data_IF_388536192937
#
_entry.id   IF_388536192937
#
_cell.length_a   1.000
_cell.length_b   1.000
_cell.length_c   1.000
_cell.angle_alpha   90.00
_cell.angle_beta   90.00
_cell.angle_gamma   90.00
#
_symmetry.space_group_name_H-M   'P 1'
#
loop_
_entity.id
_entity.type
_entity.pdbx_description
1 polymer ?
#
# COMPACT_ATOMS: atom_id res chain seq x y z
N UNK A 1 -19.51 -9.46 45.06
CA UNK A 1 -19.91 -10.00 43.76
C UNK A 1 -21.33 -10.75 43.79
N UNK A 2 -21.73 -12.18 45.09
CA UNK A 2 -22.62 -12.90 44.55
C UNK A 2 -23.70 -12.19 45.27
N UNK A 3 -23.71 -11.04 46.25
CA UNK A 3 -24.97 -10.19 47.08
C UNK A 3 -25.90 -9.15 45.80
N UNK A 4 -24.81 -8.61 44.52
CA UNK A 4 -25.40 -7.85 43.92
C UNK A 4 -26.59 -8.63 42.55
N UNK A 5 -25.98 -10.01 42.44
CA UNK A 5 -26.72 -10.70 41.07
C UNK A 5 -27.81 -10.96 41.55
N UNK A 6 -28.01 -11.26 43.37
CA UNK A 6 -29.59 -12.14 43.54
C UNK A 6 -30.40 -10.45 43.97
N UNK A 7 -30.09 -9.27 43.57
CA UNK A 7 -31.02 -8.38 43.76
C UNK A 7 -31.33 -7.69 42.65
N UNK A 8 -30.80 -7.69 41.51
CA UNK A 8 -31.31 -7.86 40.01
C UNK A 8 -32.01 -8.73 39.83
N UNK A 9 -32.01 -10.04 40.05
CA UNK A 9 -33.05 -10.59 39.36
C UNK A 9 -34.52 -11.02 40.13
N UNK A 10 -34.40 -10.52 41.59
CA UNK A 10 -35.31 -10.14 41.79
C UNK A 10 -36.65 -8.94 41.79
N UNK A 11 -36.05 -8.04 41.19
CA UNK A 11 -36.58 -7.03 40.31
C UNK A 11 -36.88 -7.27 38.84
N UNK A 12 -36.81 -8.05 38.48
CA UNK A 12 -37.20 -8.76 36.92
C UNK A 12 -38.53 -9.38 36.62
N UNK A 13 -38.76 -10.29 38.00
CA UNK A 13 -39.66 -10.68 38.06
C UNK A 13 -41.32 -10.11 38.57
N UNK A 14 -40.84 -9.06 39.36
CA UNK A 14 -41.94 -8.36 39.65
C UNK A 14 -43.01 -7.20 38.47
N UNK A 15 -42.12 -7.29 37.25
CA UNK A 15 -43.11 -6.73 36.11
C UNK A 15 -43.52 -7.69 35.06
N UNK A 16 -43.71 -8.69 35.29
CA UNK A 16 -44.36 -10.02 34.43
C UNK A 16 -45.69 -10.16 34.29
N UNK A 17 -46.45 -9.64 35.68
CA UNK A 17 -47.94 -10.17 35.54
C UNK A 17 -49.06 -9.09 35.10
N UNK A 18 -48.75 -7.83 34.27
CA UNK A 18 -49.71 -6.36 33.97
C UNK A 18 -50.02 -6.73 32.65
N UNK A 19 -49.48 -6.81 31.79
CA UNK A 19 -49.09 -7.11 30.52
C UNK A 19 -50.07 -7.97 29.18
N UNK A 20 -50.70 -7.61 28.44
CA UNK A 20 -51.66 -8.30 27.71
C UNK A 20 -51.03 -9.18 26.83
N UNK A 21 -51.38 -10.35 26.63
CA UNK A 21 -50.76 -11.19 25.63
C UNK A 21 -50.58 -10.73 23.96
N UNK A 22 -51.23 -10.16 23.93
CA UNK A 22 -50.59 -9.06 22.25
C UNK A 22 -49.46 -8.50 22.75
N UNK A 23 -49.06 -8.00 23.27
CA UNK A 23 -48.04 -6.99 23.86
C UNK A 23 -46.88 -7.72 24.26
N UNK A 24 -46.99 -8.89 24.58
CA UNK A 24 -45.68 -9.50 24.94
C UNK A 24 -45.40 -10.23 23.60
N UNK A 25 -46.11 -10.73 22.85
CA UNK A 25 -46.34 -11.32 21.29
C UNK A 25 -45.53 -10.22 20.13
N UNK A 26 -45.61 -8.92 20.82
CA UNK A 26 -45.58 -8.00 19.77
C UNK A 26 -43.82 -7.51 20.23
N UNK A 27 -43.38 -7.56 22.07
CA UNK A 27 -42.07 -7.10 21.74
C UNK A 27 -41.26 -8.28 21.49
N UNK A 28 -41.39 -9.48 21.61
CA UNK A 28 -41.14 -10.75 21.50
C UNK A 28 -40.52 -10.82 20.23
N UNK A 29 -41.10 -10.36 19.16
CA UNK A 29 -41.20 -10.49 17.69
C UNK A 29 -40.14 -8.86 17.23
N UNK A 30 -40.54 -7.97 18.24
CA UNK A 30 -39.31 -6.89 18.52
C UNK A 30 -37.74 -6.66 18.76
N UNK A 31 -37.63 -7.94 19.60
CA UNK A 31 -36.73 -8.59 20.45
C UNK A 31 -36.00 -9.56 19.58
N UNK A 32 -36.66 -10.67 18.98
CA UNK A 32 -36.22 -11.60 17.55
C UNK A 32 -35.58 -10.64 16.37
N UNK A 33 -36.76 -9.69 15.99
CA UNK A 33 -36.08 -9.04 15.04
C UNK A 33 -34.77 -8.01 14.99
N UNK A 34 -34.55 -7.47 16.24
CA UNK A 34 -33.16 -6.88 16.79
C UNK A 34 -32.24 -7.81 17.13
N UNK A 35 -32.39 -9.34 17.19
CA UNK A 35 -31.07 -10.19 17.42
C UNK A 35 -31.20 -10.62 15.79
N UNK A 36 -32.12 -10.68 14.83
CA UNK A 36 -31.30 -11.19 13.77
C UNK A 36 -30.97 -9.90 13.02
N UNK A 37 -30.94 -9.06 13.20
CA UNK A 37 -30.26 -7.43 13.19
C UNK A 37 -28.42 -7.59 13.17
N UNK A 38 -28.12 -8.22 14.43
CA UNK A 38 -27.16 -8.14 14.56
C UNK A 38 -25.98 -9.02 14.07
N UNK A 39 -26.11 -9.64 13.07
CA UNK A 39 -25.36 -10.93 12.71
C UNK A 39 -25.29 -10.81 10.79
N UNK A 40 -26.28 -9.78 10.17
CA UNK A 40 -25.28 -9.59 9.08
C UNK A 40 -24.14 -8.52 8.82
N UNK A 41 -22.96 -8.73 9.51
CA UNK A 41 -21.86 -8.30 8.91
C UNK A 41 -21.94 -8.51 7.57
N UNK A 42 -22.02 -7.18 6.41
CA UNK A 42 -22.01 -7.43 4.86
C UNK A 42 -20.44 -7.76 4.95
N UNK A 43 -19.89 -8.64 3.84
CA UNK A 43 -18.75 -8.27 3.46
C UNK A 43 -17.88 -7.18 2.39
N UNK A 44 -18.75 -5.94 2.84
CA UNK A 44 -18.17 -4.76 2.07
C UNK A 44 -17.88 -4.61 3.51
N UNK A 45 -18.45 -4.04 4.71
CA UNK A 45 -17.58 -3.71 5.50
C UNK A 45 -16.33 -4.06 6.08
N UNK A 46 -15.58 -5.22 5.62
CA UNK A 46 -13.97 -5.57 5.95
C UNK A 46 -13.38 -4.79 4.95
N UNK A 47 -13.69 -3.85 4.23
CA UNK A 47 -12.79 -3.55 3.12
C UNK A 47 -12.31 -1.80 3.25
N UNK A 48 -12.22 -1.59 4.44
CA UNK A 48 -11.98 -0.23 4.90
C UNK A 48 -11.13 -0.35 6.35
N UNK A 49 -10.01 -0.75 6.11
CA UNK A 49 -9.35 -0.59 7.67
C UNK A 49 -8.46 -2.19 7.82
N UNK A 50 -8.81 -3.34 7.22
CA UNK A 50 -8.38 -4.29 7.22
C UNK A 50 -6.79 -4.02 6.74
N UNK A 51 -5.30 -4.91 8.02
CA UNK A 51 -4.21 -5.01 6.94
C UNK A 51 -4.01 -6.29 6.92
N UNK A 52 -2.65 -7.11 6.15
CA UNK A 52 -2.43 -7.92 6.58
C UNK A 52 -1.51 -8.43 7.73
N UNK A 53 -1.68 -7.19 8.07
CA UNK A 53 -0.87 -7.38 9.64
C UNK A 53 -2.18 -7.69 10.78
N UNK A 54 -3.20 -7.84 10.69
CA UNK A 54 -4.49 -7.72 11.31
C UNK A 54 -4.65 -10.09 11.74
N UNK A 55 -4.08 -10.13 10.65
CA UNK A 55 -3.97 -11.88 10.73
C UNK A 55 -3.12 -12.49 11.59
N UNK A 56 -3.36 -13.75 12.09
CA UNK A 56 -2.87 -14.27 12.98
C UNK A 56 -2.86 -15.90 12.05
N UNK A 57 -1.97 -16.86 11.96
CA UNK A 57 -1.38 -18.10 11.49
C UNK A 57 -0.40 -18.39 12.66
N UNK A 58 -0.43 -19.88 11.69
CA UNK A 58 0.29 -21.14 13.08
C UNK A 58 1.30 -21.51 12.34
N UNK A 59 2.60 -21.65 13.32
CA UNK A 59 3.94 -22.00 12.75
C UNK A 59 3.98 -23.99 12.54
N UNK A 60 4.87 -24.33 12.70
CA UNK A 60 5.40 -25.46 11.89
C UNK A 60 4.88 -26.31 13.59
N UNK A 61 5.26 -25.45 14.58
CA UNK A 61 4.48 -26.06 15.86
C UNK A 61 2.75 -26.09 16.36
N UNK A 62 2.25 -24.92 15.30
CA UNK A 62 0.74 -25.48 15.79
C UNK A 62 0.61 -23.61 16.84
N UNK A 63 1.85 -22.67 17.26
CA UNK A 63 1.57 -21.89 17.49
C UNK A 63 1.37 -20.23 17.08
N UNK A 64 0.44 -19.58 17.52
CA UNK A 64 0.08 -18.25 16.90
C UNK A 64 1.26 -17.49 16.64
N UNK A 65 1.31 -17.24 16.08
CA UNK A 65 1.82 -15.95 14.57
C UNK A 65 1.30 -15.51 14.25
N UNK A 66 1.70 -13.60 15.12
CA UNK A 66 0.98 -12.74 14.23
C UNK A 66 2.13 -12.07 13.14
N UNK A 67 0.69 -11.77 12.11
CA UNK A 67 1.38 -11.43 10.66
C UNK A 67 2.40 -9.92 10.41
N UNK A 68 1.66 -9.43 11.80
CA UNK A 68 2.26 -7.96 12.61
C UNK A 68 3.93 -8.01 12.84
N UNK A 69 4.33 -9.43 13.20
CA UNK A 69 5.68 -9.30 13.19
C UNK A 69 7.21 -9.03 11.77
N UNK A 70 6.10 -9.18 10.96
CA UNK A 70 6.94 -8.92 9.79
C UNK A 70 6.31 -7.61 9.10
N UNK A 71 5.97 -6.64 9.98
CA UNK A 71 5.90 -4.85 9.44
C UNK A 71 7.31 -4.52 9.22
N UNK A 72 7.50 -4.27 8.11
CA UNK A 72 8.44 -3.18 7.22
C UNK A 72 9.33 -3.75 6.64
N UNK A 73 8.49 -5.47 6.39
CA UNK A 73 9.46 -6.53 5.79
C UNK A 73 8.69 -6.02 3.80
N UNK A 74 8.85 -6.28 2.89
CA UNK A 74 8.32 -6.94 1.86
C UNK A 74 8.13 -8.43 1.52
N UNK A 75 6.59 -8.94 1.57
CA UNK A 75 6.39 -10.27 1.77
C UNK A 75 5.77 -10.71 0.18
N UNK A 76 6.12 -12.15 0.00
CA UNK A 76 5.72 -13.37 -0.73
C UNK A 76 5.12 -14.30 0.19
N UNK A 77 3.23 -14.52 0.34
CA UNK A 77 2.64 -15.04 0.54
C UNK A 77 2.44 -16.26 -0.32
N UNK A 78 2.72 -17.36 0.17
CA UNK A 78 2.54 -18.65 -1.24
C UNK A 78 2.04 -19.47 -0.33
N UNK A 79 1.19 -20.32 -1.69
CA UNK A 79 0.36 -21.52 -0.74
C UNK A 79 0.99 -23.17 -1.76
N UNK A 80 1.82 -23.64 -0.83
CA UNK A 80 2.52 -24.51 -1.98
C UNK A 80 2.16 -25.90 -1.87
N UNK A 81 2.90 -27.37 -2.22
CA UNK A 81 2.95 -28.19 -2.28
C UNK A 81 4.22 -29.05 -2.46
N UNK A 82 4.07 -30.56 -1.51
CA UNK A 82 5.49 -31.58 -1.98
C UNK A 82 5.22 -32.28 -3.30
N UNK A 83 4.04 -32.18 -3.44
CA UNK A 83 3.61 -33.86 -4.32
C UNK A 83 3.23 -33.02 -5.66
N UNK A 84 3.61 -31.65 -6.17
CA UNK A 84 2.79 -30.58 -7.51
C UNK A 84 3.49 -30.88 -8.39
N UNK A 85 3.69 -30.72 -10.03
CA UNK A 85 4.31 -30.33 -10.59
C UNK A 85 5.15 -29.05 -10.79
N UNK A 86 4.37 -27.93 -9.83
CA UNK A 86 5.04 -26.89 -10.02
C UNK A 86 6.04 -26.39 -8.33
N UNK A 87 6.45 -28.07 -7.61
CA UNK A 87 7.00 -27.87 -6.12
C UNK A 87 8.36 -27.11 -6.73
N UNK A 88 9.15 -28.13 -7.62
CA UNK A 88 10.70 -27.12 -8.83
C UNK A 88 10.51 -26.01 -8.05
N UNK A 89 9.63 -25.18 -8.21
CA UNK A 89 9.52 -23.58 -7.88
C UNK A 89 10.60 -23.11 -6.67
N UNK A 90 10.63 -24.38 -5.17
CA UNK A 90 10.87 -23.63 -4.21
C UNK A 90 12.47 -23.87 -4.34
N UNK A 91 13.07 -23.93 -5.00
CA UNK A 91 14.16 -23.94 -5.77
C UNK A 91 14.78 -22.25 -5.97
N UNK A 92 13.06 -22.19 -6.66
CA UNK A 92 13.59 -20.57 -7.60
C UNK A 92 13.15 -19.77 -6.70
N UNK A 93 11.93 -19.94 -5.37
CA UNK A 93 12.07 -19.38 -4.16
C UNK A 93 12.64 -19.54 -3.18
N UNK A 94 14.06 -20.36 -3.01
CA UNK A 94 14.83 -20.25 -2.28
C UNK A 94 16.04 -18.74 -2.64
N UNK A 95 16.40 -19.12 -4.13
CA UNK A 95 17.06 -18.47 -4.11
C UNK A 95 16.91 -16.88 -4.46
N UNK A 96 15.61 -16.61 -4.94
CA UNK A 96 14.91 -15.08 -4.46
C UNK A 96 14.87 -14.99 -2.79
N UNK A 97 14.43 -15.60 -2.01
CA UNK A 97 14.77 -15.54 -0.72
C UNK A 97 16.43 -14.90 -0.38
N UNK A 98 17.33 -16.01 -0.59
CA UNK A 98 18.94 -15.60 0.12
C UNK A 98 19.45 -14.42 -0.63
N UNK A 99 18.95 -14.08 -1.81
CA UNK A 99 19.24 -12.64 -3.05
C UNK A 99 18.79 -11.53 -2.23
N UNK A 100 17.56 -11.26 -1.49
CA UNK A 100 16.79 -10.50 -0.88
C UNK A 100 16.42 -10.27 0.48
N UNK A 101 16.68 -11.41 1.05
CA UNK A 101 16.12 -11.52 2.83
C UNK A 101 17.09 -9.97 3.30
N UNK A 102 18.12 -9.86 3.73
CA UNK A 102 18.83 -9.14 3.75
C UNK A 102 18.54 -7.78 3.73
N UNK A 103 17.69 -7.32 2.90
CA UNK A 103 17.11 -6.54 2.09
C UNK A 103 15.61 -6.18 2.45
N UNK A 104 15.29 -6.98 3.63
CA UNK A 104 13.91 -7.04 4.36
C UNK A 104 12.93 -7.70 3.27
N UNK A 105 13.13 -8.44 2.51
CA UNK A 105 12.37 -9.51 1.83
C UNK A 105 12.07 -10.61 2.82
N UNK A 106 10.66 -11.39 2.78
CA UNK A 106 10.62 -12.68 3.39
C UNK A 106 9.36 -13.33 2.47
N UNK A 107 9.25 -14.72 2.53
CA UNK A 107 8.13 -15.59 2.02
C UNK A 107 7.76 -15.99 2.89
N UNK A 108 6.41 -16.30 3.11
CA UNK A 108 5.46 -17.02 3.94
C UNK A 108 4.90 -17.94 3.35
N UNK A 109 4.97 -19.29 3.82
CA UNK A 109 4.83 -20.59 3.35
C UNK A 109 4.01 -20.90 3.64
N UNK A 110 2.67 -21.65 2.99
CA UNK A 110 1.58 -21.86 3.43
C UNK A 110 1.32 -23.21 2.94
N UNK A 111 1.56 -24.24 3.26
CA UNK A 111 0.95 -25.66 2.23
C UNK A 111 -0.25 -25.80 2.81
N UNK A 112 -0.51 -26.33 1.74
CA UNK A 112 -2.14 -25.85 1.10
C UNK A 112 -2.20 -28.02 0.39
N UNK A 113 -3.76 -28.65 1.04
CA UNK A 113 -3.69 -30.11 0.42
C UNK A 113 -5.45 -30.09 -0.24
N UNK A 114 -5.66 -28.74 -0.57
CA UNK A 114 -7.07 -28.82 -1.61
C UNK A 114 -6.81 -29.10 -3.39
N UNK A 115 -5.75 -28.91 -3.55
CA UNK A 115 -5.27 -28.81 -4.89
C UNK A 115 -4.81 -30.92 -4.76
N UNK A 116 -5.70 -31.61 -5.09
CA UNK A 116 -5.33 -33.24 -5.67
C UNK A 116 -4.64 -33.62 -4.96
N UNK A 117 -4.66 -33.26 -3.77
CA UNK A 117 -4.06 -33.69 -2.15
C UNK A 117 -2.72 -33.97 -2.43
N UNK A 118 -2.05 -33.40 -2.85
CA UNK A 118 -0.92 -32.56 -3.08
C UNK A 118 0.00 -32.41 -2.14
N UNK A 119 -0.43 -32.23 -1.24
CA UNK A 119 0.67 -31.67 0.08
C UNK A 119 0.28 -32.48 1.97
N UNK A 120 0.21 -33.87 1.33
CA UNK A 120 0.26 -35.45 2.04
C UNK A 120 1.08 -34.82 3.39
N UNK A 121 1.12 -35.58 4.04
CA UNK A 121 1.32 -35.89 5.68
C UNK A 121 1.68 -34.45 6.82
N UNK A 122 1.92 -34.79 7.46
CA UNK A 122 2.13 -33.67 8.72
C UNK A 122 3.05 -32.26 8.27
N UNK A 123 3.18 -31.01 8.94
CA UNK A 123 3.50 -30.02 8.63
C UNK A 123 5.05 -30.07 8.86
N UNK A 124 5.78 -31.21 10.00
CA UNK A 124 6.87 -31.73 10.40
C UNK A 124 7.61 -32.05 8.88
N UNK A 125 6.73 -33.19 8.59
CA UNK A 125 7.03 -34.11 7.43
C UNK A 125 7.34 -33.16 5.72
N UNK A 126 6.62 -32.47 6.08
CA UNK A 126 6.40 -31.09 4.64
C UNK A 126 7.50 -30.28 5.08
N UNK A 127 7.84 -29.52 6.30
CA UNK A 127 9.01 -29.34 6.53
C UNK A 127 10.79 -30.04 6.29
N UNK A 128 10.27 -30.53 6.58
CA UNK A 128 11.67 -31.62 6.52
C UNK A 128 11.81 -32.02 5.15
N UNK A 129 11.02 -32.52 4.32
CA UNK A 129 10.81 -32.58 2.83
C UNK A 129 11.49 -31.29 2.38
N UNK A 130 11.21 -30.10 2.50
CA UNK A 130 11.46 -28.84 1.77
C UNK A 130 13.37 -28.41 2.42
N UNK A 131 13.01 -28.44 3.62
CA UNK A 131 14.66 -28.41 3.76
C UNK A 131 15.69 -29.68 3.09
N UNK A 132 14.86 -30.65 3.52
CA UNK A 132 16.39 -31.66 2.50
C UNK A 132 16.07 -31.86 1.45
N UNK A 133 15.38 -31.23 0.20
CA UNK A 133 15.02 -31.41 -1.05
C UNK A 133 15.56 -29.87 -1.32
N UNK A 134 15.20 -28.73 -1.26
CA UNK A 134 15.25 -27.46 -1.24
C UNK A 134 16.39 -26.39 -1.01
N UNK A 135 16.35 -27.29 0.31
CA UNK A 135 17.51 -26.29 1.62
C UNK A 135 16.93 -24.92 2.05
N UNK A 136 15.32 -24.73 2.12
CA UNK A 136 14.90 -24.12 2.34
C UNK A 136 15.00 -22.95 3.17
N UNK A 137 15.08 -21.89 3.80
CA UNK A 137 15.67 -21.28 4.92
C UNK A 137 14.21 -20.18 5.40
N UNK A 138 13.16 -19.90 4.07
CA UNK A 138 11.96 -19.04 4.53
C UNK A 138 11.17 -19.83 5.41
N UNK A 139 10.57 -19.22 5.82
CA UNK A 139 9.42 -19.36 7.20
C UNK A 139 8.43 -20.53 6.53
N UNK A 140 7.87 -21.52 7.07
CA UNK A 140 7.16 -22.51 6.41
C UNK A 140 5.99 -22.25 7.51
N UNK A 141 4.59 -22.17 7.66
CA UNK A 141 3.76 -22.15 8.65
C UNK A 141 2.98 -23.75 8.04
N UNK A 142 2.03 -23.87 9.05
CA UNK A 142 1.01 -24.75 9.20
C UNK A 142 0.29 -24.95 7.71
N UNK A 143 -0.41 -25.78 7.65
CA UNK A 143 -1.37 -26.05 6.70
C UNK A 143 -2.49 -25.50 6.11
N UNK A 144 -2.86 -25.18 5.91
CA UNK A 144 -3.94 -23.60 5.30
C UNK A 144 -5.03 -24.04 4.06
N UNK A 145 -6.42 -23.80 4.57
CA UNK A 145 -7.04 -24.04 3.59
C UNK A 145 -7.18 -22.36 2.97
N UNK A 146 -7.26 -22.67 1.47
CA UNK A 146 -7.62 -21.06 0.87
C UNK A 146 -8.28 -21.23 -0.48
N UNK A 147 -9.44 -21.85 -0.22
CA UNK A 147 -10.80 -21.83 -0.40
C UNK A 147 -12.26 -22.45 0.41
N UNK A 148 -13.22 -22.46 0.02
CA UNK A 148 -14.46 -22.66 0.74
C UNK A 148 -14.29 -22.60 1.71
N UNK A 149 -15.54 -23.75 2.78
CA UNK A 149 -15.93 -23.08 3.81
C UNK A 149 -15.07 -22.82 5.23
N UNK A 150 -13.90 -23.54 5.01
CA UNK A 150 -12.84 -23.53 5.82
C UNK A 150 -11.70 -22.61 5.50
N UNK A 151 -12.08 -21.82 4.41
CA UNK A 151 -10.95 -20.81 4.43
C UNK A 151 -10.67 -19.99 5.38
N UNK A 152 -9.11 -19.63 5.24
CA UNK A 152 -8.38 -18.72 6.21
C UNK A 152 -9.00 -17.46 6.31
N UNK A 153 -8.82 -16.45 6.90
CA UNK A 153 -9.43 -15.24 6.81
C UNK A 153 -8.49 -14.36 5.92
N UNK A 154 -6.93 -14.83 6.07
CA UNK A 154 -5.89 -14.19 5.69
C UNK A 154 -6.07 -14.49 3.82
N UNK A 155 -6.50 -15.67 3.49
CA UNK A 155 -6.77 -15.56 1.88
C UNK A 155 -8.43 -15.30 1.48
N UNK A 156 -9.06 -15.11 2.35
CA UNK A 156 -10.14 -14.12 1.73
C UNK A 156 -9.97 -12.61 1.73
N UNK A 157 -8.88 -12.25 2.63
CA UNK A 157 -8.42 -10.98 2.14
C UNK A 157 -7.46 -10.62 1.13
N UNK A 158 -6.76 -11.57 0.67
CA UNK A 158 -5.43 -11.12 -0.10
C UNK A 158 -6.65 -11.95 -1.53
N UNK A 159 -7.23 -12.63 -1.64
CA UNK A 159 -8.51 -13.03 -2.74
C UNK A 159 -9.12 -11.59 -3.16
N UNK A 160 -9.66 -10.97 -2.22
CA UNK A 160 -10.44 -9.93 -2.29
C UNK A 160 -9.71 -8.48 -2.72
N UNK A 161 -8.51 -8.58 -1.90
CA UNK A 161 -7.06 -7.42 -2.93
C UNK A 161 -6.89 -7.48 -4.13
N UNK A 162 -6.70 -8.95 -4.67
CA UNK A 162 -5.83 -9.05 -5.51
C UNK A 162 -6.65 -10.08 -6.34
N UNK A 163 -7.89 -10.13 -7.24
CA UNK A 163 -8.42 -11.87 -7.83
C UNK A 163 -7.45 -12.15 -9.10
N UNK A 164 -8.34 -13.66 -9.50
CA UNK A 164 -7.50 -13.93 -10.47
C UNK A 164 -7.82 -13.19 -11.84
N UNK A 165 -6.24 -13.03 -12.37
CA UNK A 165 -6.00 -12.43 -13.73
C UNK A 165 -5.96 -13.00 -14.63
N UNK A 166 -6.35 -14.08 -14.73
CA UNK A 166 -6.08 -15.14 -16.01
C UNK A 166 -4.86 -15.52 -15.89
N UNK A 167 -4.37 -17.07 -17.04
CA UNK A 167 -3.81 -17.33 -17.20
C UNK A 167 -3.00 -16.73 -18.30
N UNK A 168 -1.48 -16.50 -18.68
CA UNK A 168 -1.00 -16.51 -19.97
C UNK A 168 -1.17 -17.74 -20.94
N UNK A 169 -2.17 -17.68 -21.18
CA UNK A 169 -2.41 -18.77 -22.75
C UNK A 169 -1.57 -18.94 -23.77
N UNK A 170 -0.44 -17.42 -23.94
CA UNK A 170 0.39 -18.22 -24.75
C UNK A 170 1.93 -19.10 -24.56
N UNK A 171 1.81 -18.88 -23.04
CA UNK A 171 2.39 -20.24 -22.69
C UNK A 171 1.97 -21.15 -22.44
N UNK A 172 2.85 -22.14 -22.97
CA UNK A 172 2.19 -23.63 -23.13
C UNK A 172 1.56 -24.13 -21.40
N UNK A 173 2.27 -24.12 -20.32
CA UNK A 173 1.77 -24.29 -18.86
C UNK A 173 0.87 -23.44 -18.94
N UNK A 174 0.60 -21.70 -19.49
CA UNK A 174 -0.48 -21.42 -18.84
C UNK A 174 -2.22 -21.71 -19.70
N UNK A 175 -1.90 -22.28 -20.77
CA UNK A 175 -2.75 -22.85 -21.94
C UNK A 175 -3.21 -23.80 -21.01
N UNK A 176 -2.30 -24.90 -20.49
CA UNK A 176 -2.70 -26.01 -19.91
C UNK A 176 -3.57 -25.81 -18.60
N UNK A 177 -3.37 -25.27 -17.91
CA UNK A 177 -4.03 -24.75 -16.90
C UNK A 177 -5.61 -24.66 -16.98
N UNK A 178 -5.58 -23.69 -17.96
CA UNK A 178 -6.80 -22.96 -18.45
C UNK A 178 -7.79 -23.99 -18.66
N UNK A 179 -6.86 -25.05 -19.88
CA UNK A 179 -8.07 -25.73 -20.67
C UNK A 179 -8.28 -27.35 -19.93
N UNK A 180 -7.26 -26.96 -18.82
CA UNK A 180 -8.18 -28.48 -17.54
C UNK A 180 -8.77 -27.74 -16.37
N UNK A 181 -9.01 -26.70 -16.04
CA UNK A 181 -9.98 -26.01 -15.31
C UNK A 181 -10.86 -26.01 -15.94
N UNK A 182 -10.92 -24.92 -17.04
CA UNK A 182 -12.23 -25.36 -17.64
C UNK A 182 -12.90 -26.07 -18.17
N UNK A 183 -12.69 -27.46 -18.13
CA UNK A 183 -13.02 -28.17 -18.62
C UNK A 183 -13.84 -29.01 -16.78
N UNK A 184 -13.18 -28.33 -15.66
CA UNK A 184 -14.14 -28.48 -14.85
C UNK A 184 -14.89 -28.17 -14.02
N UNK A 185 -15.03 -26.65 -14.51
CA UNK A 185 -15.59 -25.43 -14.03
C UNK A 185 -16.09 -24.48 -15.39
N UNK A 186 -16.33 -23.95 -16.27
CA UNK A 186 -16.64 -23.19 -17.18
C UNK A 186 -16.19 -21.45 -17.16
N UNK A 187 -17.03 -21.17 -16.11
CA UNK A 187 -16.66 -20.08 -15.65
C UNK A 187 -15.21 -19.51 -13.81
N UNK A 188 -14.51 -20.57 -14.02
CA UNK A 188 -13.50 -20.59 -13.42
C UNK A 188 -13.12 -19.53 -12.99
N UNK A 189 -12.72 -18.57 -14.15
CA UNK A 189 -11.83 -17.55 -14.52
C UNK A 189 -13.22 -16.31 -13.58
N UNK A 190 -14.67 -16.76 -13.30
CA UNK A 190 -14.85 -14.99 -12.75
C UNK A 190 -14.47 -14.94 -11.20
N UNK A 191 -14.45 -16.45 -10.93
CA UNK A 191 -13.83 -16.35 -9.49
C UNK A 191 -12.69 -15.82 -9.06
N UNK A 192 -12.24 -15.25 -7.90
CA UNK A 192 -11.42 -15.00 -6.86
C UNK A 192 -10.35 -16.39 -6.41
N UNK A 193 -11.08 -17.55 -6.16
CA UNK A 193 -10.27 -18.56 -5.75
C UNK A 193 -8.96 -18.61 -6.30
N UNK A 194 -8.27 -19.68 -5.51
CA UNK A 194 -7.04 -19.86 -5.76
C UNK A 194 -6.99 -21.20 -6.65
N UNK A 195 -6.13 -21.09 -7.60
CA UNK A 195 -6.45 -22.07 -8.82
C UNK A 195 -5.45 -23.09 -8.69
N UNK A 196 -4.65 -23.05 -8.06
CA UNK A 196 -3.79 -24.27 -8.07
C UNK A 196 -2.80 -23.70 -7.11
N UNK A 197 -2.06 -24.60 -6.40
CA UNK A 197 -0.76 -24.96 -5.55
C UNK A 197 0.17 -23.84 -6.41
N UNK A 198 1.20 -23.18 -5.33
CA UNK A 198 2.03 -22.23 -5.70
C UNK A 198 1.82 -20.57 -6.48
N UNK A 199 -0.05 -20.31 -6.03
CA UNK A 199 -0.10 -19.22 -6.70
C UNK A 199 0.40 -18.13 -5.29
N UNK A 200 0.97 -17.12 -5.34
CA UNK A 200 1.87 -15.88 -4.78
C UNK A 200 0.99 -14.97 -5.11
N UNK A 201 1.09 -14.13 -3.62
CA UNK A 201 1.05 -12.53 -3.38
C UNK A 201 2.17 -11.82 -2.96
N UNK A 202 2.40 -10.43 -4.01
CA UNK A 202 3.20 -9.90 -3.25
C UNK A 202 2.87 -8.97 -2.68
N UNK A 203 3.24 -8.47 -1.34
CA UNK A 203 2.79 -7.27 -0.17
C UNK A 203 3.51 -6.11 -0.25
N UNK A 204 3.83 -4.92 -0.13
CA UNK A 204 4.56 -4.36 0.27
C UNK A 204 4.56 -3.83 1.58
N UNK A 205 6.09 -3.25 2.06
CA UNK A 205 5.84 -3.01 3.55
C UNK A 205 5.44 -2.16 4.24
N UNK A 206 4.33 -1.79 3.50
CA UNK A 206 3.41 -1.16 4.13
C UNK A 206 1.79 -2.07 4.11
N UNK A 207 2.01 -3.41 4.34
CA UNK A 207 1.28 -3.92 4.08
C UNK A 207 -0.17 -4.40 3.18
N UNK A 208 0.06 -3.75 1.64
CA UNK A 208 -0.84 -3.62 0.67
C UNK A 208 -0.55 -4.71 -0.23
N UNK A 209 -1.66 -5.43 -0.37
CA UNK A 209 -1.29 -6.56 -1.45
C UNK A 209 -1.14 -5.85 -2.88
N UNK A 210 -0.19 -5.82 -3.65
CA UNK A 210 0.24 -5.64 -4.77
C UNK A 210 0.22 -6.19 -6.04
N UNK A 211 -0.14 -7.13 -5.99
CA UNK A 211 0.09 -8.10 -7.06
C UNK A 211 -0.26 -9.70 -6.92
N UNK A 212 -0.97 -9.98 -7.61
CA UNK A 212 -0.94 -11.65 -7.85
C UNK A 212 -0.37 -12.70 -8.48
N UNK A 213 0.51 -13.39 -8.60
CA UNK A 213 0.61 -14.36 -9.24
C UNK A 213 0.24 -15.95 -9.38
N UNK A 214 -0.32 -16.21 -10.57
CA UNK A 214 -0.54 -17.89 -10.33
C UNK A 214 0.82 -18.24 -10.55
N UNK A 215 0.65 -19.73 -10.66
CA UNK A 215 1.86 -20.43 -10.52
C UNK A 215 2.61 -20.82 -12.13
N UNK A 216 1.77 -20.47 -12.86
CA UNK A 216 2.52 -20.73 -14.07
C UNK A 216 3.16 -19.19 -14.59
N UNK A 217 3.27 -18.35 -14.23
CA UNK A 217 3.94 -16.77 -14.10
C UNK A 217 5.56 -17.02 -13.33
N UNK A 218 6.40 -15.94 -14.44
CA UNK A 218 7.42 -16.39 -13.99
C UNK A 218 8.28 -16.22 -12.73
N UNK A 219 8.84 -16.77 -11.97
CA UNK A 219 9.56 -16.06 -11.17
C UNK A 219 10.65 -14.81 -11.64
N UNK A 220 10.98 -14.64 -12.81
CA UNK A 220 11.56 -13.40 -13.31
C UNK A 220 10.78 -11.99 -13.11
N UNK A 221 9.68 -12.03 -13.38
CA UNK A 221 8.22 -11.11 -13.67
C UNK A 221 8.10 -10.83 -11.89
N UNK A 222 8.49 -11.85 -10.92
CA UNK A 222 8.11 -11.45 -9.46
C UNK A 222 9.28 -10.75 -8.77
N UNK A 223 10.65 -11.21 -9.52
CA UNK A 223 11.89 -10.40 -9.02
C UNK A 223 11.82 -9.08 -9.49
N UNK A 224 11.28 -8.57 -10.59
CA UNK A 224 11.64 -7.40 -11.24
C UNK A 224 10.33 -6.43 -10.62
N UNK A 225 9.58 -7.06 -9.91
CA UNK A 225 8.39 -6.58 -9.22
C UNK A 225 8.95 -6.29 -7.91
N UNK A 226 9.47 -7.19 -7.65
CA UNK A 226 10.29 -7.13 -5.86
C UNK A 226 11.42 -6.11 -5.25
N UNK A 227 12.15 -5.94 -7.42
CA UNK A 227 13.47 -5.31 -6.69
C UNK A 227 12.42 -4.03 -6.85
N UNK A 228 11.63 -3.38 -7.03
CA UNK A 228 10.47 -2.09 -7.26
C UNK A 228 10.70 -1.67 -5.67
N UNK A 229 10.08 -3.04 -4.67
CA UNK A 229 9.75 -2.95 -3.39
C UNK A 229 11.08 -2.93 -2.09
N UNK A 230 11.88 -3.60 -2.42
CA UNK A 230 13.37 -3.49 -1.84
C UNK A 230 14.12 -2.50 -2.07
N UNK A 231 14.32 -2.36 -3.36
CA UNK A 231 15.38 -0.73 -3.56
C UNK A 231 14.81 0.18 -2.69
N UNK A 232 15.41 0.88 -1.41
CA UNK A 232 14.73 1.95 -0.86
C UNK A 232 14.76 3.59 -2.03
N UNK A 233 15.47 3.78 -3.05
CA UNK A 233 15.12 4.40 -3.99
C UNK A 233 14.56 4.51 -4.91
N UNK A 234 14.40 3.10 -5.35
CA UNK A 234 12.92 2.88 -6.35
C UNK A 234 11.77 3.03 -5.88
N UNK A 235 11.73 2.29 -4.83
CA UNK A 235 10.46 2.27 -3.42
C UNK A 235 9.63 3.61 -3.37
N UNK A 236 10.67 4.62 -3.15
CA UNK A 236 10.59 6.15 -3.05
C UNK A 236 10.16 6.91 -3.90
N UNK A 237 10.74 6.14 -5.28
CA UNK A 237 10.24 6.81 -6.44
C UNK A 237 9.00 6.68 -6.81
N UNK A 238 8.80 5.42 -6.81
CA UNK A 238 7.27 4.51 -6.66
C UNK A 238 6.17 4.90 -5.65
N UNK A 239 6.71 5.38 -4.83
CA UNK A 239 5.84 5.71 -3.69
C UNK A 239 5.28 7.15 -3.85
N UNK A 240 6.51 8.50 -4.45
CA UNK A 240 5.53 9.64 -4.30
C UNK A 240 4.54 10.19 -5.06
N UNK A 241 4.03 10.78 -4.37
CA UNK A 241 2.52 11.58 -4.83
C UNK A 241 2.67 12.73 -4.52
N UNK A 242 1.72 13.53 -5.70
CA UNK A 242 1.04 15.03 -5.26
C UNK A 242 0.02 15.07 -4.12
N UNK A 243 1.27 15.90 -2.66
CA UNK A 243 -0.38 15.56 -1.87
C UNK A 243 -0.92 17.00 -1.81
N UNK A 244 -2.07 17.56 -2.20
CA UNK A 244 -3.13 18.54 -1.86
C UNK A 244 -3.76 19.25 -0.65
N UNK A 245 -4.12 17.78 0.50
CA UNK A 245 -4.22 17.54 1.89
C UNK A 245 -3.25 17.36 2.54
N UNK A 246 -3.19 18.34 3.76
CA UNK A 246 -1.75 18.70 4.86
C UNK A 246 -2.77 18.85 6.35
N UNK A 247 -1.86 17.82 6.72
CA UNK A 247 -1.87 18.18 8.60
C UNK A 247 -1.72 19.48 8.71
N UNK A 248 -2.79 19.75 9.74
CA UNK A 248 -2.29 21.34 10.32
C UNK A 248 -0.96 21.07 11.12
N UNK A 249 -0.03 20.91 11.35
CA UNK A 249 1.63 20.57 11.69
C UNK A 249 2.35 21.65 10.90
N UNK A 250 2.86 21.87 11.45
CA UNK A 250 4.58 22.61 11.23
C UNK A 250 5.30 21.83 10.34
N UNK A 251 6.43 22.30 9.51
CA UNK A 251 7.54 21.17 9.19
C UNK A 251 8.57 21.76 9.98
N UNK A 252 9.52 20.91 10.86
CA UNK A 252 10.59 20.86 11.12
C UNK A 252 11.47 21.23 10.44
N UNK A 253 12.54 22.95 10.80
CA UNK A 253 13.28 23.60 9.92
C UNK A 253 14.54 22.65 9.49
N UNK A 254 14.80 22.12 10.32
CA UNK A 254 16.03 20.79 10.14
C UNK A 254 15.44 19.94 8.73
N UNK A 255 14.22 19.79 8.83
CA UNK A 255 13.87 18.59 7.68
C UNK A 255 13.31 19.35 6.53
N UNK A 256 13.29 20.89 6.18
CA UNK A 256 12.98 21.96 4.98
C UNK A 256 14.90 21.69 4.72
N UNK A 257 15.47 22.43 5.55
CA UNK A 257 16.85 22.32 5.30
C UNK A 257 17.25 21.14 4.73
N UNK A 258 17.16 20.30 4.95
CA UNK A 258 17.57 18.70 4.48
C UNK A 258 16.66 18.95 2.96
N UNK A 259 15.78 18.65 2.83
CA UNK A 259 14.93 18.84 1.81
C UNK A 259 15.88 19.62 0.51
N UNK A 260 15.86 21.05 0.63
CA UNK A 260 16.79 21.97 0.24
C UNK A 260 18.43 21.63 -0.29
N UNK A 261 18.97 21.10 0.67
CA UNK A 261 20.80 20.28 0.68
C UNK A 261 20.38 19.35 -0.74
N UNK A 262 19.24 18.13 -0.57
CA UNK A 262 18.72 17.54 -1.50
C UNK A 262 18.85 18.19 -2.81
N UNK A 263 18.36 19.24 -3.02
CA UNK A 263 17.95 19.55 -4.03
C UNK A 263 19.33 20.68 -4.84
N UNK A 264 19.41 21.14 -3.96
CA UNK A 264 20.90 21.75 -4.63
C UNK A 264 22.09 20.45 -4.78
N UNK A 265 22.51 19.45 -4.83
CA UNK A 265 22.88 18.92 -5.26
C UNK A 265 22.57 17.75 -7.03
N UNK A 266 21.49 18.20 -7.38
CA UNK A 266 21.08 18.38 -8.90
C UNK A 266 22.08 18.67 -9.73
N UNK A 267 22.01 17.96 -10.57
CA UNK A 267 23.32 18.34 -11.88
C UNK A 267 22.74 19.62 -12.21
N UNK A 268 23.52 20.42 -12.77
CA UNK A 268 23.11 21.29 -13.63
C UNK A 268 24.34 21.21 -14.65
N UNK A 269 23.74 21.81 -15.90
CA UNK A 269 24.85 22.53 -17.13
C UNK A 269 25.76 23.16 -17.02
N UNK A 270 27.35 22.32 -16.95
CA UNK A 270 28.53 23.05 -16.77
C UNK A 270 28.63 23.15 -15.07
N UNK A 271 27.75 22.80 -14.71
CA UNK A 271 27.76 22.92 -12.72
C UNK A 271 27.06 24.84 -12.21
N UNK A 272 26.40 25.64 -13.58
CA UNK A 272 25.72 26.81 -13.75
C UNK A 272 25.45 27.27 -12.62
N UNK A 273 24.41 26.10 -11.94
CA UNK A 273 23.54 26.05 -10.76
C UNK A 273 22.65 27.44 -10.78
N UNK A 274 21.81 27.85 -11.73
CA UNK A 274 21.20 28.67 -12.26
C UNK A 274 19.15 28.64 -11.80
N UNK A 275 19.85 28.87 -10.32
CA UNK A 275 18.79 28.19 -9.29
C UNK A 275 18.72 29.63 -8.45
N UNK A 276 17.94 30.05 -8.14
CA UNK A 276 17.47 30.28 -6.52
C UNK A 276 16.31 29.69 -5.59
N UNK A 277 16.67 29.43 -4.37
CA UNK A 277 15.59 28.72 -3.65
C UNK A 277 15.29 29.64 -2.32
N UNK A 278 13.73 29.93 -2.01
CA UNK A 278 13.76 30.39 -1.46
C UNK A 278 12.41 29.89 -0.04
N UNK A 279 12.39 29.56 0.77
CA UNK A 279 11.57 28.80 1.95
C UNK A 279 10.98 30.04 2.75
N UNK A 280 9.90 29.37 2.64
CA UNK A 280 8.61 30.15 3.36
C UNK A 280 8.12 29.74 4.63
N UNK A 281 8.29 29.71 5.61
CA UNK A 281 7.91 28.99 6.96
C UNK A 281 6.95 30.11 7.54
N UNK A 282 6.88 31.56 7.29
CA UNK A 282 6.06 32.20 7.55
C UNK A 282 4.44 32.09 7.43
N UNK A 283 4.04 31.18 7.97
CA UNK A 283 2.64 30.58 8.14
C UNK A 283 1.44 32.09 8.29
N UNK A 284 1.55 33.73 8.59
CA UNK A 284 0.87 34.76 8.68
C UNK A 284 1.28 35.23 7.01
N UNK A 285 2.36 34.57 6.26
CA UNK A 285 2.75 35.13 4.93
C UNK A 285 2.02 34.67 4.22
N UNK A 286 1.76 32.91 4.21
CA UNK A 286 1.14 32.39 3.49
C UNK A 286 -0.55 32.22 3.61
N UNK A 287 -1.29 32.37 4.59
CA UNK A 287 -2.52 32.99 5.12
C UNK A 287 -2.49 34.52 4.16
N UNK A 288 -1.74 35.54 4.62
CA UNK A 288 -2.91 36.66 4.12
C UNK A 288 -2.18 36.46 2.08
N UNK A 289 -1.90 35.45 1.89
CA UNK A 289 -2.08 35.37 0.34
C UNK A 289 -3.16 34.35 0.49
N UNK A 290 -3.64 33.78 0.44
CA UNK A 290 -4.17 33.12 0.54
C UNK A 290 -5.71 34.15 0.91
N UNK A 291 -5.80 34.86 1.37
CA UNK A 291 -7.15 36.29 2.16
C UNK A 291 -6.76 36.95 1.11
N UNK A 292 -5.65 37.36 0.54
CA UNK A 292 -5.86 38.41 -0.99
C UNK A 292 -6.69 37.67 -2.38
N UNK A 293 -6.23 35.99 -2.30
CA UNK A 293 -6.60 35.56 -3.22
C UNK A 293 -7.61 35.35 -3.26
N UNK A 294 -8.85 35.48 -2.13
CA UNK A 294 -9.81 35.08 -1.79
C UNK A 294 -10.34 33.60 -1.76
N UNK A 295 -8.89 32.77 -1.63
CA UNK A 295 -8.83 31.27 -2.06
C UNK A 295 -7.94 30.76 -1.40
N UNK A 296 -7.46 29.62 -0.88
CA UNK A 296 -6.49 28.85 -1.05
C UNK A 296 -5.53 28.69 -2.32
N UNK A 297 -4.48 28.87 -2.00
CA UNK A 297 -3.24 28.56 -3.56
C UNK A 297 -2.47 27.83 -3.06
N UNK A 298 -2.35 27.18 -2.01
CA UNK A 298 -1.36 25.83 -1.64
C UNK A 298 -2.15 25.02 -0.67
N UNK A 299 -2.96 24.77 -1.26
CA UNK A 299 -3.65 23.56 -0.31
C UNK A 299 -3.42 23.25 1.11
N UNK A 300 -3.11 24.45 1.97
CA UNK A 300 -3.46 24.40 3.22
C UNK A 300 -1.74 23.70 3.29
N UNK A 301 -0.81 23.84 2.79
CA UNK A 301 0.64 23.40 2.96
C UNK A 301 1.12 24.19 4.16
N UNK A 302 1.84 24.04 5.23
CA UNK A 302 2.13 24.85 6.16
C UNK A 302 3.80 25.43 5.75
N UNK A 303 4.53 24.93 5.07
CA UNK A 303 5.39 25.71 4.15
C UNK A 303 5.79 25.52 2.78
N UNK A 304 6.20 26.61 2.16
CA UNK A 304 6.65 26.57 0.99
C UNK A 304 7.75 26.72 0.12
N UNK A 305 8.38 26.22 -0.61
CA UNK A 305 9.63 25.91 -1.65
C UNK A 305 9.55 26.42 -2.51
N UNK A 306 9.92 28.25 -2.82
CA UNK A 306 9.72 28.80 -3.70
C UNK A 306 11.27 28.91 -4.98
N UNK A 307 11.02 28.74 -5.97
CA UNK A 307 11.62 28.08 -6.96
C UNK A 307 12.15 29.41 -7.95
N UNK A 308 13.15 29.99 -7.93
CA UNK A 308 13.42 30.95 -9.25
C UNK A 308 14.41 30.67 -10.00
N UNK A 309 14.29 30.90 -11.47
CA UNK A 309 15.09 30.91 -12.88
C UNK A 309 15.28 32.04 -13.23
N UNK A 310 16.67 32.29 -14.38
CA UNK A 310 16.89 33.10 -14.82
C UNK A 310 15.67 33.75 -15.47
N UNK A 311 15.58 35.37 -15.69
CA UNK A 311 14.41 35.80 -16.27
C UNK A 311 14.28 36.01 -17.64
N UNK A 312 15.48 36.03 -18.35
CA UNK A 312 15.38 35.53 -19.72
C UNK A 312 15.72 34.08 -20.68
N UNK A 313 14.96 33.43 -19.28
CA UNK A 313 15.18 31.67 -19.96
C UNK A 313 16.40 31.13 -19.65
N UNK A 314 16.24 29.93 -19.51
CA UNK A 314 17.35 29.01 -19.21
C UNK A 314 17.15 28.59 -17.79
N UNK A 315 17.75 27.28 -17.66
CA UNK A 315 17.79 27.35 -16.02
C UNK A 315 16.47 26.12 -16.03
N UNK A 316 15.32 26.00 -16.53
CA UNK A 316 14.17 25.35 -16.19
C UNK A 316 13.91 23.51 -15.98
N UNK A 317 15.28 23.53 -16.96
CA UNK A 317 15.53 22.15 -16.94
C UNK A 317 16.12 21.41 -15.67
N UNK A 318 17.19 22.31 -15.08
CA UNK A 318 18.21 22.27 -14.08
C UNK A 318 17.21 22.38 -12.71
N UNK A 319 16.35 23.40 -12.79
CA UNK A 319 15.31 23.73 -12.09
C UNK A 319 14.48 22.92 -11.16
N UNK A 320 14.37 21.95 -12.42
CA UNK A 320 13.19 20.67 -12.86
C UNK A 320 14.00 19.50 -11.96
N UNK A 321 15.29 19.50 -12.20
CA UNK A 321 15.98 18.37 -11.76
C UNK A 321 16.07 18.68 -9.79
N UNK A 322 16.47 19.91 -9.68
CA UNK A 322 16.36 20.71 -8.20
C UNK A 322 14.99 19.69 -7.52
N UNK A 323 13.74 20.20 -8.16
CA UNK A 323 12.65 20.05 -7.72
C UNK A 323 12.23 18.46 -7.18
N UNK A 324 13.01 17.69 -8.39
CA UNK A 324 12.27 16.55 -8.22
C UNK A 324 13.15 15.63 -7.24
N UNK A 325 14.81 16.31 -6.91
CA UNK A 325 15.47 15.39 -5.86
C UNK A 325 15.07 16.48 -4.31
N UNK A 326 14.35 17.25 -3.73
CA UNK A 326 13.72 18.09 -3.27
C UNK A 326 11.95 17.16 -2.78
N UNK A 327 11.55 16.61 -3.97
CA UNK A 327 10.00 15.98 -3.85
C UNK A 327 10.55 14.50 -3.02
N UNK A 328 11.78 14.29 -3.49
CA UNK A 328 11.87 12.42 -3.20
C UNK A 328 12.86 12.58 -2.24
N UNK A 329 13.64 13.69 -1.47
CA UNK A 329 13.78 13.94 -0.14
C UNK A 329 13.04 14.02 0.72
N UNK A 330 11.56 14.61 0.52
CA UNK A 330 10.86 15.13 1.03
C UNK A 330 10.18 14.06 1.93
N UNK A 331 9.77 12.95 0.17
CA UNK A 331 8.82 11.87 0.18
C UNK A 331 9.80 10.73 1.31
N UNK A 332 10.85 10.71 1.38
CA UNK A 332 11.77 10.16 2.15
C UNK A 332 11.65 10.48 3.70
N UNK A 333 11.17 11.40 4.33
CA UNK A 333 11.18 11.70 5.57
C UNK A 333 9.70 11.97 5.89
N UNK A 334 8.58 11.30 5.36
CA UNK A 334 7.37 11.17 5.34
C UNK A 334 6.80 12.51 5.26
N UNK A 335 7.13 13.76 4.55
CA UNK A 335 6.56 14.99 4.47
C UNK A 335 5.72 14.85 2.62
N UNK A 336 4.96 15.38 2.44
CA UNK A 336 4.17 15.17 0.81
C UNK A 336 4.30 16.75 0.36
N UNK A 337 4.72 16.76 -1.13
CA UNK A 337 4.49 17.53 -1.37
C UNK A 337 3.91 17.97 -2.72
N UNK A 338 3.74 19.32 -3.11
CA UNK A 338 2.82 19.66 -4.53
C UNK A 338 3.59 20.62 -5.28
N UNK A 339 4.11 20.36 -6.81
CA UNK A 339 4.90 21.30 -7.44
C UNK A 339 3.47 22.15 -8.33
N UNK A 340 3.63 23.44 -8.05
CA UNK A 340 2.46 24.39 -8.50
C UNK A 340 3.04 25.44 -9.35
N UNK A 341 2.73 25.37 -10.76
CA UNK A 341 2.86 26.15 -11.23
C UNK A 341 1.44 26.99 -11.41
N UNK A 342 0.47 26.82 -11.47
CA UNK A 342 -0.73 27.47 -11.48
C UNK A 342 -0.25 28.69 -10.71
N UNK A 343 -0.49 28.65 -9.27
CA UNK A 343 -0.38 30.04 -8.28
C UNK A 343 1.07 30.83 -8.74
N UNK A 344 1.76 30.53 -9.24
CA UNK A 344 2.83 31.45 -9.30
C UNK A 344 2.40 32.54 -10.81
N UNK A 345 1.38 31.98 -11.57
CA UNK A 345 1.14 32.39 -12.54
C UNK A 345 0.24 33.98 -12.07
N UNK A 346 -1.07 33.56 -11.31
CA UNK A 346 -1.83 34.03 -10.55
C UNK A 346 -1.17 35.19 -9.58
N UNK A 347 -0.09 34.75 -8.94
CA UNK A 347 0.63 35.69 -7.70
C UNK A 347 1.67 36.83 -8.80
N UNK A 348 2.22 36.62 -9.78
CA UNK A 348 2.63 37.09 -10.94
C UNK A 348 1.61 38.62 -11.44
N UNK A 349 0.33 37.74 -12.04
CA UNK A 349 -0.95 39.19 -12.32
C UNK A 349 -1.30 39.47 -11.55
N UNK A 350 -2.04 39.25 -9.56
CA UNK A 350 -2.32 39.74 -8.96
C UNK A 350 -1.78 40.68 -8.31
N UNK A 351 -1.89 42.08 -8.33
CA UNK A 351 -1.13 43.55 -7.81
C UNK A 351 -1.37 43.34 -6.04
N UNK A 352 -2.57 42.30 -5.58
CA UNK A 352 -3.04 42.25 -4.12
C UNK A 352 -1.82 40.88 -3.85
N UNK A 353 -1.43 40.72 -4.24
CA UNK A 353 -0.74 39.56 -3.72
C UNK A 353 1.08 40.04 -4.15
N UNK A 354 1.45 41.10 -4.98
CA UNK A 354 2.91 41.51 -4.71
C UNK A 354 3.32 41.85 -3.64
N UNK A 355 3.03 41.63 -2.45
CA UNK A 355 4.04 41.70 -1.24
C UNK A 355 4.27 40.72 -1.05
N UNK A 356 3.64 39.24 -1.29
CA UNK A 356 4.63 38.12 -1.30
C UNK A 356 5.75 38.12 -2.39
N UNK A 357 5.27 38.08 -3.60
CA UNK A 357 7.11 38.68 -4.32
C UNK A 357 7.68 39.80 -3.62
N UNK A 358 7.55 40.53 -3.22
CA UNK A 358 8.53 41.56 -2.65
C UNK A 358 9.27 40.60 -1.55
N UNK A 359 8.44 40.04 -0.58
CA UNK A 359 8.92 39.47 0.75
C UNK A 359 10.17 38.18 0.07
N UNK A 360 9.80 37.48 -0.86
CA UNK A 360 10.94 36.54 -1.56
C UNK A 360 12.50 37.22 -2.05
N UNK A 361 12.23 38.68 -2.05
CA UNK A 361 13.45 38.97 -2.45
C UNK A 361 14.17 38.32 -3.46
N UNK A 362 13.44 38.43 -4.85
CA UNK A 362 14.01 37.93 -6.10
C UNK A 362 14.97 39.25 -6.71
N UNK A 363 15.80 38.44 -7.00
CA UNK A 363 16.75 39.16 -7.96
C UNK A 363 16.21 39.66 -9.20
N UNK A 364 16.21 40.98 -9.72
CA UNK A 364 15.58 41.49 -10.91
C UNK A 364 15.82 40.77 -12.32
N UNK A 365 17.24 40.06 -12.15
CA UNK A 365 17.76 39.08 -13.41
C UNK A 365 16.70 37.95 -13.14
N UNK A 366 16.14 37.59 -12.20
CA UNK A 366 16.02 36.50 -12.05
C UNK A 366 14.10 36.16 -11.34
N UNK A 367 13.43 35.25 -11.95
CA UNK A 367 11.94 35.08 -12.22
C UNK A 367 11.43 33.96 -11.06
N UNK A 368 10.34 34.10 -10.45
CA UNK A 368 9.59 32.68 -9.84
C UNK A 368 9.09 31.90 -11.10
N UNK A 369 9.79 30.68 -10.70
CA UNK A 369 9.40 29.59 -11.71
C UNK A 369 8.44 28.33 -10.99
N UNK A 370 8.45 27.91 -10.07
CA UNK A 370 7.21 26.97 -9.23
C UNK A 370 7.44 27.13 -8.07
N UNK A 371 6.65 26.99 -7.26
CA UNK A 371 5.98 26.53 -6.26
C UNK A 371 5.93 25.29 -5.46
N UNK A 372 7.21 24.45 -4.37
CA UNK A 372 6.67 23.34 -3.89
C UNK A 372 5.94 23.61 -2.83
N UNK A 373 4.48 23.48 -2.46
CA UNK A 373 4.15 22.76 -1.28
C UNK A 373 4.38 21.85 -0.57
N UNK A 374 4.66 21.93 0.45
CA UNK A 374 5.06 21.20 1.51
C UNK A 374 4.62 20.73 2.80
N UNK A 375 4.37 19.95 3.47
CA UNK A 375 3.68 19.61 4.67
C UNK A 375 3.91 17.83 4.73
N UNK A 376 3.27 17.87 6.08
CA UNK A 376 2.50 15.97 6.95
C UNK A 376 1.60 16.25 5.67
N UNK A 377 1.66 14.76 5.26
CA UNK A 377 0.50 14.50 4.30
C UNK A 377 -0.79 14.16 5.15
N UNK A 378 -1.99 14.69 4.88
CA UNK A 378 -3.35 14.13 5.39
C UNK A 378 -4.35 13.57 4.06
N UNK A 379 -3.59 12.68 2.77
CA UNK A 379 -4.45 11.97 2.02
C UNK A 379 -3.15 10.98 1.51
N UNK A 380 -3.80 9.80 1.12
CA UNK A 380 -3.35 9.18 0.52
C UNK A 380 -3.59 8.91 -0.94
N UNK A 381 -3.11 9.07 -1.93
CA UNK A 381 -3.75 9.14 -3.31
C UNK A 381 -3.53 7.93 -4.29
N UNK A 382 -4.09 7.46 -4.67
CA UNK A 382 -3.56 6.23 -5.84
C UNK A 382 -2.18 6.52 -6.87
N UNK A 383 -1.62 5.78 -7.72
CA UNK A 383 -1.28 6.02 -8.23
C UNK A 383 -1.78 5.95 -9.97
N UNK A 384 -1.88 6.92 -10.50
CA UNK A 384 -2.55 7.64 -11.95
C UNK A 384 -1.53 6.23 -12.84
N UNK A 385 -2.72 6.06 -13.71
CA UNK A 385 -1.98 5.48 -14.79
C UNK A 385 -0.79 5.56 -15.32
N UNK A 386 0.47 5.03 -16.18
CA UNK A 386 1.36 5.82 -16.71
C UNK A 386 1.16 5.01 -18.09
N UNK A 387 1.54 5.76 -19.12
CA UNK A 387 1.78 5.52 -20.55
C UNK A 387 2.86 4.90 -21.25
N UNK A 388 3.05 3.65 -20.79
CA UNK A 388 4.08 2.68 -20.99
C UNK A 388 4.68 2.99 -22.93
N UNK A 389 3.73 3.13 -23.66
CA UNK A 389 3.24 2.52 -24.87
C UNK A 389 4.17 3.73 -26.00
N UNK A 390 4.84 4.61 -25.02
CA UNK A 390 5.56 6.14 -25.35
C UNK A 390 6.67 5.83 -25.09
N UNK A 391 7.24 5.02 -24.77
CA UNK A 391 8.84 4.07 -24.62
C UNK A 391 8.88 3.23 -25.65
N UNK A 392 10.38 3.12 -26.43
CA UNK A 392 10.43 2.81 -27.08
C UNK A 392 11.91 2.32 -27.15
N UNK A 393 12.42 1.35 -26.69
CA UNK A 393 13.98 0.63 -26.34
C UNK A 393 14.33 0.16 -28.01
N UNK A 394 15.55 0.76 -28.35
CA UNK A 394 16.24 0.90 -29.63
C UNK A 394 17.26 0.15 -29.23
N UNK A 395 17.85 -1.22 -29.76
CA UNK A 395 18.38 -2.35 -29.57
C UNK A 395 18.94 -2.23 -30.93
#
# INVERSE_FOLDING_TARGET
>A
MKNLIKREQSKLVCFAESENSRTKFKRMIFCLMAMMGMLTVSAQDLSSGTSIYDFIVKDDAEKDVSLAEYKGKVLLIVNTATRCGFTPQYKELETLYEKYAKDGFEILDFPCNQFGEQAPGTIQEIHQFCTANFDIQFPQFDKIEVNGANEHPLYTFLKAQKGFGGFDTNDQRGKFMDDMLRKRDADFDKKSDIKWNFTKFLVSRDGRVLKRYEPTDKISDIEADLLMEVNPVLSNIMARRSIRKYLDKPVEHEKLEAVVKCGINAPSGMNRQPWIVRVVEDQKLIADVNQAAGRSQFYGAPALICVCTPANGGGELDAGLLGENMMLAAQSMGLGTCCLGGPVRFLKSNEKCKFFLDRLDIPSDYQLNYILAIGYPDEQPDAKPRDASKVKYIK
#
